data_IF_221437543204
#
_entry.id   IF_221437543204
#
_cell.length_a   1.000
_cell.length_b   1.000
_cell.length_c   1.000
_cell.angle_alpha   90.00
_cell.angle_beta   90.00
_cell.angle_gamma   90.00
#
_symmetry.space_group_name_H-M   'P 1'
#
loop_
_entity.id
_entity.type
_entity.pdbx_description
1 polymer ?
#
# COMPACT_ATOMS: atom_id res chain seq x y z
N UNK A 1 -14.71 -2.87 -9.28
CA UNK A 1 -14.37 -1.43 -10.39
C UNK A 1 -16.01 -0.62 -9.88
N UNK A 2 -16.55 -0.89 -8.83
CA UNK A 2 -17.63 -0.38 -8.22
C UNK A 2 -16.85 1.12 -7.23
N UNK A 3 -16.12 0.07 -6.14
CA UNK A 3 -15.50 1.44 -5.22
C UNK A 3 -14.35 2.23 -6.12
N UNK A 4 -13.82 2.00 -6.73
CA UNK A 4 -12.62 2.81 -7.87
C UNK A 4 -13.62 4.23 -8.77
N UNK A 5 -14.70 3.79 -9.53
CA UNK A 5 -15.68 4.83 -9.40
C UNK A 5 -16.25 5.74 -9.17
N UNK A 6 -16.65 5.05 -7.89
CA UNK A 6 -17.47 5.82 -6.61
C UNK A 6 -16.02 6.68 -5.79
N UNK A 7 -14.72 6.44 -5.66
CA UNK A 7 -13.65 7.09 -5.60
C UNK A 7 -13.18 8.48 -6.40
N UNK A 8 -13.29 8.10 -7.63
CA UNK A 8 -12.84 9.00 -8.89
C UNK A 8 -14.27 10.07 -8.77
N UNK A 9 -15.44 9.94 -8.09
CA UNK A 9 -16.45 11.19 -8.21
C UNK A 9 -16.26 11.70 -7.12
N UNK A 10 -16.56 11.15 -5.68
CA UNK A 10 -15.40 11.91 -4.38
C UNK A 10 -14.77 12.33 -4.85
N UNK A 11 -13.32 12.35 -5.47
CA UNK A 11 -12.33 13.38 -5.89
C UNK A 11 -13.03 14.36 -6.68
N UNK A 12 -13.51 14.14 -8.17
CA UNK A 12 -14.61 15.17 -8.45
C UNK A 12 -15.41 16.22 -7.94
N UNK A 13 -15.76 15.83 -6.84
CA UNK A 13 -16.24 16.57 -5.84
C UNK A 13 -15.10 17.71 -5.08
N UNK A 14 -14.08 16.96 -4.19
CA UNK A 14 -12.94 17.70 -3.44
C UNK A 14 -12.77 18.76 -4.20
N UNK A 15 -12.38 18.59 -6.19
CA UNK A 15 -11.53 19.49 -6.71
C UNK A 15 -12.48 20.33 -7.10
N UNK A 16 -13.77 20.71 -6.43
CA UNK A 16 -14.55 22.27 -6.77
C UNK A 16 -14.39 23.15 -5.08
N UNK A 17 -13.88 22.22 -4.11
CA UNK A 17 -13.78 22.89 -2.78
C UNK A 17 -12.72 23.20 -2.67
N UNK A 18 -11.18 22.36 -3.13
CA UNK A 18 -9.92 22.45 -2.74
C UNK A 18 -9.70 24.23 -2.99
N UNK A 19 -10.00 25.03 -4.06
CA UNK A 19 -9.24 26.34 -4.04
C UNK A 19 -10.01 27.20 -2.64
N UNK A 20 -10.87 26.58 -1.66
CA UNK A 20 -11.01 27.24 -0.71
C UNK A 20 -10.70 26.42 0.82
N UNK A 21 -9.74 25.68 0.38
CA UNK A 21 -9.46 24.73 1.72
C UNK A 21 -8.70 24.11 1.74
N UNK A 22 -7.19 25.06 1.44
CA UNK A 22 -6.13 25.24 1.40
C UNK A 22 -5.43 24.04 3.00
N UNK A 23 -6.07 23.84 4.05
CA UNK A 23 -5.53 23.09 5.05
C UNK A 23 -5.97 21.32 4.83
N UNK A 24 -7.17 21.36 3.89
CA UNK A 24 -7.28 19.95 3.74
C UNK A 24 -6.86 19.75 1.95
N UNK A 25 -6.22 20.45 1.50
CA UNK A 25 -5.29 20.49 0.23
C UNK A 25 -4.78 19.12 0.18
N UNK A 26 -3.75 19.18 1.11
CA UNK A 26 -2.92 17.86 1.14
C UNK A 26 -3.25 16.64 1.27
N UNK A 27 -4.41 16.30 1.91
CA UNK A 27 -5.14 15.29 2.19
C UNK A 27 -5.72 14.81 0.64
N UNK A 28 -6.77 16.25 0.29
CA UNK A 28 -6.75 15.57 -1.18
C UNK A 28 -5.83 14.82 -2.40
N UNK A 29 -4.81 15.65 -1.99
CA UNK A 29 -3.46 15.39 -3.18
C UNK A 29 -3.35 13.82 -2.44
N UNK A 30 -2.55 13.20 -1.34
CA UNK A 30 -2.49 11.97 -1.02
C UNK A 30 -4.18 11.39 -1.54
N UNK A 31 -5.26 11.35 -1.60
CA UNK A 31 -6.06 10.02 -2.26
C UNK A 31 -6.00 10.36 -3.94
N UNK A 32 -5.40 11.44 -4.44
CA UNK A 32 -5.53 11.86 -6.00
C UNK A 32 -3.75 10.49 -6.06
N UNK A 33 -2.83 11.02 -5.10
CA UNK A 33 -2.20 9.75 -5.66
C UNK A 33 -1.85 8.73 -5.30
N UNK A 34 -2.55 8.04 -4.44
CA UNK A 34 -3.22 7.04 -3.86
C UNK A 34 -4.14 6.04 -5.18
N UNK A 35 -5.02 6.70 -5.65
CA UNK A 35 -6.17 7.11 -6.83
C UNK A 35 -5.16 6.55 -8.16
N UNK A 36 -4.54 7.43 -7.91
CA UNK A 36 -3.03 7.47 -9.44
C UNK A 36 -2.26 6.37 -9.60
N UNK A 37 -1.41 5.51 -7.95
CA UNK A 37 -0.40 5.08 -8.03
C UNK A 37 -1.34 3.60 -7.80
N UNK A 38 -2.25 3.44 -7.47
CA UNK A 38 -2.92 2.14 -6.73
C UNK A 38 -2.41 1.77 -5.47
N UNK A 39 -3.12 0.95 -4.71
CA UNK A 39 -2.89 0.60 -3.65
C UNK A 39 -1.68 -0.54 -3.67
N UNK A 40 -0.55 -0.16 -2.24
CA UNK A 40 0.78 -1.56 -2.36
C UNK A 40 0.49 -2.22 -1.38
N UNK A 41 0.16 -3.21 -1.33
CA UNK A 41 -0.48 -4.63 -0.68
C UNK A 41 1.04 -5.17 -0.15
N UNK A 42 1.52 -5.05 0.82
CA UNK A 42 2.83 -5.23 1.26
C UNK A 42 2.31 -6.46 2.69
N UNK A 43 2.78 -7.84 2.57
CA UNK A 43 2.63 -8.81 3.61
C UNK A 43 3.89 -9.29 3.37
N UNK A 44 4.33 -9.31 5.06
CA UNK A 44 5.22 -10.09 5.49
C UNK A 44 4.79 -11.01 6.99
N UNK A 45 5.05 -12.31 6.16
CA UNK A 45 4.93 -13.73 7.01
C UNK A 45 6.00 -14.05 7.44
N UNK A 46 5.63 -14.68 8.60
CA UNK A 46 6.81 -15.25 9.79
C UNK A 46 7.25 -13.99 10.96
N UNK A 47 8.17 -14.28 11.44
CA UNK A 47 8.55 -13.27 12.01
C UNK A 47 10.40 -12.81 11.52
N UNK A 48 9.85 -11.80 11.10
CA UNK A 48 10.51 -11.42 10.08
C UNK A 48 10.91 -9.52 10.50
N UNK A 49 11.29 -9.55 11.88
CA UNK A 49 11.73 -7.63 12.28
C UNK A 49 12.17 -7.06 11.34
N UNK A 50 13.71 -7.85 10.43
CA UNK A 50 14.57 -7.58 9.58
C UNK A 50 13.76 -6.74 8.18
N UNK A 51 13.00 -7.43 7.85
CA UNK A 51 11.69 -6.94 6.69
C UNK A 51 11.11 -5.75 6.86
N UNK A 52 10.17 -6.22 7.72
CA UNK A 52 9.55 -5.21 9.16
C UNK A 52 10.17 -3.81 8.91
N UNK A 53 11.13 -3.68 9.77
CA UNK A 53 12.52 -2.58 9.72
C UNK A 53 12.39 -1.67 8.43
N UNK A 54 13.03 -2.38 6.94
CA UNK A 54 12.91 -1.47 5.54
C UNK A 54 11.23 -1.10 5.23
N UNK A 55 10.40 -1.49 5.70
CA UNK A 55 8.69 -1.29 5.69
C UNK A 55 8.81 0.00 6.33
N UNK A 56 9.18 0.26 7.24
CA UNK A 56 8.78 0.90 8.53
C UNK A 56 9.40 1.98 8.02
N UNK A 57 11.23 2.47 7.94
CA UNK A 57 11.78 3.18 7.62
C UNK A 57 11.48 3.54 6.40
N UNK A 58 10.49 3.42 5.61
CA UNK A 58 9.74 4.31 4.75
C UNK A 58 8.55 5.08 4.78
N UNK A 59 8.67 6.26 3.98
CA UNK A 59 7.14 6.87 4.56
C UNK A 59 6.67 6.14 2.93
N UNK A 60 5.40 5.66 3.20
CA UNK A 60 4.41 4.49 2.04
C UNK A 60 2.76 5.27 2.50
N UNK A 61 2.54 6.08 1.97
CA UNK A 61 1.21 6.51 2.62
C UNK A 61 -0.18 6.04 1.33
N UNK A 62 0.09 4.99 0.57
CA UNK A 62 -0.11 4.18 -0.69
C UNK A 62 -0.30 2.72 -0.05
N UNK A 63 0.84 2.82 0.80
CA UNK A 63 0.34 0.97 1.12
C UNK A 63 -0.47 0.65 2.21
N UNK A 64 -0.40 -0.77 1.95
CA UNK A 64 -1.16 -1.29 3.64
C UNK A 64 -0.38 -2.78 3.89
N UNK A 65 0.04 -2.54 4.48
CA UNK A 65 1.03 -3.52 5.76
C UNK A 65 0.62 -4.05 6.50
N UNK A 66 0.56 -5.68 5.93
CA UNK A 66 -0.38 -6.78 6.90
C UNK A 66 1.33 -7.60 7.72
N UNK A 67 1.40 -7.76 8.41
CA UNK A 67 2.70 -8.46 9.26
C UNK A 67 2.46 -9.25 10.67
N UNK A 68 3.27 -10.05 10.85
CA UNK A 68 2.32 -10.53 12.49
C UNK A 68 1.69 -11.74 12.08
N UNK A 69 0.49 -12.25 13.10
CA UNK A 69 0.18 -13.00 13.28
C UNK A 69 -1.07 -13.22 12.13
N UNK A 70 -1.57 -13.94 11.35
CA UNK A 70 -2.32 -14.18 9.68
C UNK A 70 -3.48 -14.42 10.55
N UNK A 71 -4.24 -13.92 9.43
CA UNK A 71 -6.38 -13.53 9.60
C UNK A 71 -6.59 -14.03 8.52
N UNK A 72 -8.14 -14.00 8.86
CA UNK A 72 -8.75 -14.91 8.01
C UNK A 72 -8.59 -13.65 6.16
N UNK A 73 -8.16 -13.62 5.90
CA UNK A 73 -8.02 -12.60 4.47
C UNK A 73 -7.45 -13.42 3.19
N UNK A 74 -7.75 -12.67 2.09
CA UNK A 74 -6.73 -13.00 0.61
C UNK A 74 -5.67 -12.56 1.00
N UNK A 75 -5.20 -11.55 1.40
CA UNK A 75 -3.89 -11.22 2.09
C UNK A 75 -2.72 -12.25 2.22
N UNK A 76 -3.57 -13.28 3.30
CA UNK A 76 -2.30 -14.01 3.42
C UNK A 76 -2.20 -15.40 2.41
N UNK A 77 -3.46 -15.83 1.46
CA UNK A 77 -3.04 -16.74 0.59
C UNK A 77 -1.65 -16.92 -0.26
N UNK A 78 -1.48 -18.14 -0.37
CA UNK A 78 -0.36 -18.86 -1.06
C UNK A 78 0.72 -18.19 -0.65
N UNK A 79 0.85 -17.70 0.12
CA UNK A 79 2.14 -16.80 0.89
C UNK A 79 2.78 -17.67 1.55
N UNK A 80 4.16 -18.19 1.31
CA UNK A 80 4.87 -18.96 2.16
C UNK A 80 5.56 -18.37 3.39
N UNK A 81 5.45 -18.63 4.14
CA UNK A 81 6.63 -18.16 5.82
C UNK A 81 7.43 -17.23 5.53
N UNK A 82 7.98 -16.55 6.30
CA UNK A 82 9.62 -15.93 6.33
C UNK A 82 9.75 -14.96 4.97
N UNK A 83 8.95 -14.83 4.28
CA UNK A 83 9.07 -13.53 3.06
C UNK A 83 8.47 -12.29 2.88
N UNK A 84 8.62 -11.69 2.00
CA UNK A 84 8.17 -10.10 2.40
C UNK A 84 7.28 -10.23 0.79
N UNK A 85 5.75 -9.85 0.46
CA UNK A 85 5.39 -9.96 -0.82
C UNK A 85 4.85 -8.43 -1.05
N UNK A 86 5.17 -8.21 -2.09
CA UNK A 86 4.50 -6.62 -2.99
C UNK A 86 4.03 -6.68 -3.65
N UNK A 87 2.61 -6.38 -3.49
CA UNK A 87 1.62 -6.19 -4.87
C UNK A 87 1.12 -4.94 -4.90
N UNK A 88 0.46 -4.77 -6.41
CA UNK A 88 -0.38 -3.76 -6.64
C UNK A 88 -1.22 -3.86 -7.34
N UNK A 89 -2.37 -3.94 -7.46
CA UNK A 89 -3.38 -4.14 -7.98
C UNK A 89 -3.51 -5.50 -8.44
N UNK A 90 -3.63 -6.26 -7.43
CA UNK A 90 -3.55 -8.16 -7.47
C UNK A 90 -2.69 -8.39 -8.19
N UNK A 91 -1.29 -7.70 -8.71
CA UNK A 91 -0.25 -8.33 -9.59
C UNK A 91 1.01 -8.35 -8.17
N UNK A 92 1.74 -9.22 -8.04
CA UNK A 92 2.75 -9.77 -6.78
C UNK A 92 4.54 -9.54 -7.96
N UNK A 93 5.05 -8.80 -7.44
CA UNK A 93 6.63 -9.02 -7.76
C UNK A 93 7.33 -10.59 -7.06
N UNK A 94 8.22 -10.64 -7.55
CA UNK A 94 9.27 -12.13 -6.92
C UNK A 94 8.78 -11.95 -5.35
N UNK A 95 8.57 -13.22 -4.51
CA UNK A 95 8.76 -12.67 -2.71
C UNK A 95 10.54 -12.23 -2.54
N UNK A 96 10.39 -11.37 -1.94
CA UNK A 96 11.66 -10.77 -1.36
C UNK A 96 11.94 -11.52 0.06
N UNK A 97 13.15 -12.12 0.13
CA UNK A 97 13.96 -13.07 1.29
C UNK A 97 14.42 -12.45 2.26
N UNK A 98 15.36 -10.72 1.33
CA UNK A 98 16.20 -10.48 2.38
C UNK A 98 15.63 -8.48 2.14
N UNK A 99 16.31 -7.72 3.26
CA UNK A 99 16.06 -6.33 3.20
C UNK A 99 16.53 -5.72 1.52
N UNK A 100 17.20 -6.01 1.36
CA UNK A 100 17.70 -5.63 -0.14
C UNK A 100 16.79 -5.67 -0.99
N UNK A 101 16.47 -6.41 -1.09
CA UNK A 101 15.24 -6.82 -2.36
C UNK A 101 13.97 -6.31 -1.95
N UNK A 102 13.07 -6.64 -0.45
CA UNK A 102 12.35 -5.74 -0.60
C UNK A 102 12.61 -4.39 -0.97
N UNK A 103 13.84 -3.71 0.12
CA UNK A 103 14.13 -2.66 -0.55
C UNK A 103 14.36 -1.83 -1.96
N UNK A 104 14.56 -2.63 -3.04
CA UNK A 104 14.52 -2.56 -4.47
C UNK A 104 12.89 -2.42 -4.83
N UNK A 105 12.38 -3.29 -4.22
CA UNK A 105 10.76 -3.36 -4.64
C UNK A 105 9.95 -2.19 -4.00
N UNK A 106 10.47 -1.87 -3.22
CA UNK A 106 9.97 -0.60 -2.43
C UNK A 106 10.42 0.91 -2.85
N UNK A 107 11.26 1.16 -3.86
CA UNK A 107 11.96 2.48 -4.91
C UNK A 107 11.11 2.62 -5.59
#
# INVERSE_FOLDING_TARGET
RRYANQADQILLLLARVMPQALTAFGQALAAVALRAAGTAEIVITGDRPDLLAEVRGRWLPDAVLAWGEPYDSPLWEGRPEGLAFVCRDHTCQLPAATPGDLAAQLA
#
